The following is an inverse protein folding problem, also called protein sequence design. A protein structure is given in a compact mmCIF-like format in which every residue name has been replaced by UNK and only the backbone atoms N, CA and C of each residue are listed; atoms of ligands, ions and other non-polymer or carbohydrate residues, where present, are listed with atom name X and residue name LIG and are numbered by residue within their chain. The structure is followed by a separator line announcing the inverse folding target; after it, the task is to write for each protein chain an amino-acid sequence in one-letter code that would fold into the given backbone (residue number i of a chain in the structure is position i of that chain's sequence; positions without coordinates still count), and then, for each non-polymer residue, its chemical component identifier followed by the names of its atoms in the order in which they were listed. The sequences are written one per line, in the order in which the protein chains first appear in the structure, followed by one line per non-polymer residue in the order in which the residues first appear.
data_IF_571882986776
#
_entry.id   IF_571882986776
#
_cell.length_a   1.000
_cell.length_b   1.000
_cell.length_c   1.000
_cell.angle_alpha   90.00
_cell.angle_beta   90.00
_cell.angle_gamma   90.00
#
_symmetry.space_group_name_H-M   'P 1'
#
loop_
_entity.id
_entity.type
_entity.pdbx_description
1 polymer ?
#
# COMPACT_ATOMS: atom_id res chain seq x y z
N UNK A 1 -22.66 -0.54 -38.39
CA UNK A 1 -21.63 -0.75 -38.49
C UNK A 1 -21.02 0.11 -37.15
N UNK A 2 -20.73 1.26 -37.36
CA UNK A 2 -20.12 2.62 -36.89
C UNK A 2 -20.56 2.83 -35.02
N UNK A 3 -21.76 2.70 -34.87
CA UNK A 3 -22.25 2.51 -33.43
C UNK A 3 -21.90 1.45 -32.99
N UNK A 4 -21.93 0.16 -33.40
CA UNK A 4 -21.75 -1.32 -32.89
C UNK A 4 -20.03 -1.10 -32.35
N UNK A 5 -18.94 -0.59 -33.30
CA UNK A 5 -17.64 -0.59 -33.02
C UNK A 5 -17.19 0.75 -32.20
N UNK A 6 -18.22 1.76 -31.98
CA UNK A 6 -17.79 2.64 -30.89
C UNK A 6 -18.45 2.13 -29.93
N UNK A 7 -19.13 1.23 -29.60
CA UNK A 7 -20.05 0.95 -28.19
C UNK A 7 -19.03 -0.47 -28.00
N UNK A 8 -18.54 -0.83 -28.72
CA UNK A 8 -17.42 -1.84 -28.21
C UNK A 8 -15.52 -1.29 -27.71
N UNK A 9 -15.48 -0.25 -28.43
CA UNK A 9 -14.00 0.62 -28.27
C UNK A 9 -14.43 1.11 -27.00
N UNK A 10 -16.14 2.12 -26.47
CA UNK A 10 -16.48 3.00 -24.87
C UNK A 10 -16.14 1.71 -23.73
N UNK A 11 -16.37 0.41 -24.27
CA UNK A 11 -16.63 -0.84 -23.09
C UNK A 11 -15.15 -1.17 -22.82
N UNK A 12 -14.21 -1.09 -23.85
CA UNK A 12 -13.20 -1.53 -23.10
C UNK A 12 -12.51 -0.86 -22.24
N UNK A 13 -12.76 0.31 -22.58
CA UNK A 13 -12.09 2.26 -22.17
C UNK A 13 -12.76 1.73 -20.95
N UNK A 14 -13.86 1.53 -20.36
CA UNK A 14 -14.50 1.57 -19.37
C UNK A 14 -13.68 0.04 -18.50
N UNK A 15 -13.93 -0.48 -19.02
CA UNK A 15 -13.09 -1.74 -18.70
C UNK A 15 -11.40 -1.32 -17.68
N UNK A 16 -11.19 -1.10 -18.93
CA UNK A 16 -9.27 -0.54 -19.01
C UNK A 16 -9.42 0.72 -16.94
N UNK A 17 -10.55 1.54 -17.37
CA UNK A 17 -10.40 2.37 -15.76
C UNK A 17 -10.77 1.97 -14.64
N UNK A 18 -11.83 0.71 -14.72
CA UNK A 18 -12.33 0.09 -13.67
C UNK A 18 -11.06 -1.02 -12.59
N UNK A 19 -10.43 -1.53 -14.00
CA UNK A 19 -9.23 -2.25 -13.79
C UNK A 19 -7.97 -1.65 -13.27
N UNK A 20 -7.79 -0.69 -13.52
CA UNK A 20 -7.01 0.51 -13.46
C UNK A 20 -6.88 0.99 -11.29
N UNK A 21 -8.24 1.11 -10.92
CA UNK A 21 -8.56 1.69 -9.40
C UNK A 21 -7.90 0.00 -8.80
N UNK A 22 -8.68 -1.12 -9.37
CA UNK A 22 -8.02 -2.12 -8.62
C UNK A 22 -6.81 -2.90 -8.28
N UNK A 23 -5.96 -1.79 -9.23
CA UNK A 23 -4.29 -2.18 -9.48
C UNK A 23 -3.50 -1.18 -8.69
N UNK A 24 -4.25 -0.63 -7.94
CA UNK A 24 -3.69 1.27 -7.44
C UNK A 24 -3.65 0.81 -5.69
N UNK A 25 -3.84 -0.69 -4.95
CA UNK A 25 -3.79 -0.91 -3.83
C UNK A 25 -2.07 -0.98 -3.58
N UNK A 26 -1.77 -0.44 -2.71
CA UNK A 26 -0.37 -0.48 -2.13
C UNK A 26 0.42 -2.19 -2.23
N UNK A 27 1.35 -2.55 -2.05
CA UNK A 27 1.93 -3.77 -2.77
C UNK A 27 2.29 -4.29 -1.06
N UNK A 28 2.25 -2.76 -0.47
CA UNK A 28 3.42 -2.87 0.58
C UNK A 28 3.70 -1.73 1.63
N UNK A 29 3.21 -1.59 2.78
CA UNK A 29 3.18 -0.58 3.96
C UNK A 29 4.65 -0.50 4.29
N UNK A 30 5.20 0.91 4.75
CA UNK A 30 6.45 0.76 5.50
C UNK A 30 6.11 1.47 6.63
N UNK A 31 6.47 0.73 7.73
CA UNK A 31 6.56 1.54 9.11
C UNK A 31 8.30 2.07 9.82
N UNK A 32 8.66 3.11 10.22
CA UNK A 32 9.09 3.77 10.41
C UNK A 32 8.82 3.31 12.31
N UNK A 33 10.03 2.93 13.34
CA UNK A 33 9.86 2.90 14.93
C UNK A 33 11.33 3.46 15.26
N UNK A 34 11.59 3.80 16.09
CA UNK A 34 12.41 3.79 17.65
C UNK A 34 12.29 2.97 18.34
N UNK A 35 13.73 2.37 18.46
CA UNK A 35 13.89 1.21 19.60
C UNK A 35 13.91 2.68 21.27
N UNK A 36 14.20 3.84 21.21
CA UNK A 36 14.50 4.45 21.81
C UNK A 36 13.11 5.04 22.78
N UNK A 37 11.90 4.82 21.63
CA UNK A 37 10.48 5.21 22.14
C UNK A 37 10.01 4.10 21.96
N UNK A 38 10.07 2.89 22.98
CA UNK A 38 9.28 1.72 22.77
C UNK A 38 7.35 2.12 22.53
N UNK A 39 7.38 1.77 21.34
CA UNK A 39 5.85 1.97 20.99
C UNK A 39 5.11 0.49 21.53
N UNK A 40 3.87 0.08 22.30
CA UNK A 40 3.11 -0.70 22.26
C UNK A 40 2.53 -1.57 21.75
N UNK A 41 2.73 -1.49 20.28
CA UNK A 41 2.60 -1.50 19.16
C UNK A 41 3.77 -2.77 18.74
N UNK A 42 4.71 -3.23 19.42
CA UNK A 42 5.83 -3.86 18.84
C UNK A 42 5.22 -5.67 18.66
N UNK A 43 4.51 -5.73 19.59
CA UNK A 43 3.96 -6.97 20.29
C UNK A 43 2.92 -7.42 18.53
N UNK A 44 2.33 -6.51 18.26
CA UNK A 44 1.49 -6.85 16.75
C UNK A 44 2.45 -6.55 15.92
N UNK A 45 3.52 -6.39 15.64
CA UNK A 45 4.26 -6.37 14.59
C UNK A 45 5.01 -7.69 14.49
N UNK A 46 4.99 -8.35 15.67
CA UNK A 46 5.60 -9.56 16.18
C UNK A 46 4.53 -10.92 15.30
N UNK A 47 3.89 -10.27 16.16
CA UNK A 47 1.99 -11.14 15.40
C UNK A 47 1.88 -11.24 14.16
N UNK A 48 2.29 -9.78 13.38
CA UNK A 48 2.11 -9.65 11.90
C UNK A 48 0.44 -8.88 11.77
N UNK A 49 -0.42 -8.34 13.01
CA UNK A 49 -1.97 -8.35 13.39
C UNK A 49 -1.62 -6.88 12.25
N UNK A 50 -0.81 -6.27 11.74
CA UNK A 50 -0.96 -4.93 11.30
C UNK A 50 -1.25 -5.44 9.31
N UNK A 51 -0.27 -6.33 9.12
CA UNK A 51 -0.59 -7.18 7.71
C UNK A 51 -2.10 -7.77 7.81
N UNK A 52 -2.41 -8.67 8.63
CA UNK A 52 -3.68 -8.82 8.58
C UNK A 52 -4.97 -7.62 8.25
N UNK A 53 -4.56 -6.79 9.53
CA UNK A 53 -5.61 -5.26 8.96
C UNK A 53 -5.47 -4.42 7.91
N UNK A 54 -4.10 -4.51 7.13
CA UNK A 54 -4.06 -3.64 6.09
C UNK A 54 -4.27 -4.40 5.14
N UNK A 55 -4.50 -6.13 5.45
CA UNK A 55 -4.18 -6.80 3.89
C UNK A 55 -3.02 -6.49 2.92
N UNK A 56 -1.69 -6.26 3.53
CA UNK A 56 -0.95 -5.98 2.47
C UNK A 56 -0.09 -6.10 3.45
N UNK A 57 1.25 -6.56 3.53
CA UNK A 57 2.40 -6.82 4.23
C UNK A 57 3.06 -5.61 4.60
N UNK A 58 3.58 -5.44 6.09
CA UNK A 58 4.43 -4.38 6.51
C UNK A 58 6.03 -4.36 7.06
N UNK A 59 6.61 -3.78 6.43
CA UNK A 59 7.70 -3.66 6.27
C UNK A 59 8.01 -2.62 7.76
N UNK A 60 8.84 -2.58 8.90
CA UNK A 60 9.09 -2.41 10.08
C UNK A 60 10.60 -1.92 9.94
N UNK A 61 11.43 -0.55 10.22
CA UNK A 61 12.31 -0.15 9.79
C UNK A 61 12.36 0.69 11.02
N UNK A 62 13.72 -0.05 11.30
CA UNK A 62 14.33 1.00 13.12
C UNK A 62 15.14 2.19 12.59
N UNK A 63 14.74 3.50 13.29
CA UNK A 63 15.62 4.72 12.38
C UNK A 63 16.85 5.02 13.91
N UNK A 64 17.87 5.69 13.79
CA UNK A 64 17.98 5.86 15.07
C UNK A 64 18.17 7.36 15.71
N UNK A 65 17.54 8.14 14.15
CA UNK A 65 17.42 9.32 14.65
C UNK A 65 16.31 9.67 13.39
N UNK A 66 15.44 11.39 13.58
CA UNK A 66 14.39 11.34 12.78
C UNK A 66 14.99 12.30 11.43
N UNK A 67 16.22 12.33 11.64
CA UNK A 67 16.75 12.73 9.87
C UNK A 67 16.95 11.61 9.01
N UNK A 68 17.62 10.63 9.88
CA UNK A 68 17.36 9.42 9.20
C UNK A 68 16.51 9.06 8.45
N UNK A 69 15.23 8.87 9.58
CA UNK A 69 13.65 8.62 8.96
C UNK A 69 13.43 9.20 7.90
N UNK A 70 13.74 10.94 7.99
CA UNK A 70 12.87 11.79 6.92
C UNK A 70 14.04 11.74 5.68
N UNK A 71 15.17 11.48 5.69
CA UNK A 71 16.08 11.19 4.32
C UNK A 71 15.28 9.36 3.64
N UNK A 72 14.59 8.86 4.74
CA UNK A 72 14.25 7.36 4.09
C UNK A 72 12.72 7.41 3.71
N UNK A 73 11.91 7.88 3.73
CA UNK A 73 10.59 8.33 3.34
C UNK A 73 10.00 8.76 2.37
#
# INVERSE_FOLDING_TARGET
MKKILSLILGSIVAITLSASVAYSAANQVRVAFFLEWALPNQEDKVKNTFDDALGVPVKWTNFATGGEMTEAM
#
